data_IF_435125216969
#
_entry.id   IF_435125216969
#
_cell.length_a   1.000
_cell.length_b   1.000
_cell.length_c   1.000
_cell.angle_alpha   90.00
_cell.angle_beta   90.00
_cell.angle_gamma   90.00
#
_symmetry.space_group_name_H-M   'P 1'
#
loop_
_entity.id
_entity.type
_entity.pdbx_description
1 polymer ?
#
# COMPACT_ATOMS: atom_id res chain seq x y z
N UNK A 1 -7.05 -31.66 -9.78
CA UNK A 1 -7.49 -30.78 -9.49
C UNK A 1 -7.75 -29.80 -10.71
N UNK A 2 -8.53 -29.10 -10.40
CA UNK A 2 -8.88 -28.31 -12.00
C UNK A 2 -7.80 -27.21 -11.82
N UNK A 3 -6.93 -26.55 -12.66
CA UNK A 3 -5.74 -26.43 -12.73
C UNK A 3 -6.21 -24.51 -12.31
N UNK A 4 -7.36 -23.99 -12.81
CA UNK A 4 -8.29 -23.15 -13.03
C UNK A 4 -7.50 -21.76 -11.73
N UNK A 5 -8.05 -23.09 -10.50
CA UNK A 5 -8.28 -22.25 -9.15
C UNK A 5 -6.60 -22.43 -8.46
N UNK A 6 -5.58 -22.73 -8.85
CA UNK A 6 -4.28 -22.21 -8.56
C UNK A 6 -3.54 -21.00 -9.18
N UNK A 7 -4.48 -20.79 -10.08
CA UNK A 7 -4.09 -19.94 -11.40
C UNK A 7 -4.17 -18.51 -10.50
N UNK A 8 -5.14 -18.51 -10.28
CA UNK A 8 -6.05 -17.75 -9.19
C UNK A 8 -5.17 -16.61 -8.34
N UNK A 9 -4.07 -17.36 -7.74
CA UNK A 9 -2.93 -16.92 -6.62
C UNK A 9 -1.78 -16.67 -7.49
N UNK A 10 -1.80 -17.28 -8.50
CA UNK A 10 -0.25 -16.91 -9.25
C UNK A 10 -0.36 -15.97 -9.99
N UNK A 11 -1.15 -14.79 -10.37
CA UNK A 11 -1.56 -12.93 -11.25
C UNK A 11 -2.00 -12.39 -10.10
N UNK A 12 -2.06 -12.40 -8.72
CA UNK A 12 -2.31 -11.57 -7.90
C UNK A 12 -0.77 -10.97 -7.38
N UNK A 13 -0.59 -9.32 -7.26
CA UNK A 13 0.25 -8.71 -6.49
C UNK A 13 0.52 -8.86 -5.09
N UNK A 14 1.79 -8.76 -4.83
CA UNK A 14 2.49 -9.06 -3.61
C UNK A 14 1.37 -8.89 -2.03
N UNK A 15 0.79 -7.91 -2.15
CA UNK A 15 -0.04 -7.66 -0.88
C UNK A 15 -1.46 -7.88 -1.44
N UNK A 16 -2.25 -8.07 -2.14
CA UNK A 16 -3.49 -8.57 -2.36
C UNK A 16 -3.05 -10.64 -2.19
N UNK A 17 -1.78 -10.82 -2.67
CA UNK A 17 -1.69 -12.12 -2.10
C UNK A 17 -1.59 -12.75 -0.71
N UNK A 18 -0.83 -11.83 -0.01
CA UNK A 18 -0.46 -11.91 1.57
C UNK A 18 -1.73 -11.31 2.10
N UNK A 19 -2.66 -10.43 1.89
CA UNK A 19 -4.14 -10.45 2.46
C UNK A 19 -4.72 -11.57 2.62
N UNK A 20 -5.05 -12.24 1.32
CA UNK A 20 -6.03 -13.51 1.04
C UNK A 20 -5.34 -14.58 1.94
N UNK A 21 -4.23 -14.41 1.74
CA UNK A 21 -3.66 -15.69 2.31
C UNK A 21 -3.41 -15.56 4.34
N UNK A 22 -3.68 -14.45 4.50
CA UNK A 22 -3.51 -14.43 5.83
C UNK A 22 -5.18 -13.95 6.33
N UNK A 23 -5.96 -14.26 5.93
CA UNK A 23 -7.42 -14.49 5.89
C UNK A 23 -8.14 -15.69 5.82
N UNK A 24 -7.58 -16.44 5.17
CA UNK A 24 -7.20 -18.35 4.65
C UNK A 24 -6.64 -18.80 5.88
N UNK A 25 -5.31 -17.88 6.22
CA UNK A 25 -5.07 -19.09 7.29
C UNK A 25 -5.87 -18.74 8.98
N UNK A 26 -6.23 -17.46 9.54
CA UNK A 26 -6.87 -17.26 10.37
C UNK A 26 -8.56 -18.79 10.17
N UNK A 27 -9.26 -18.48 9.57
CA UNK A 27 -9.84 -19.83 8.84
C UNK A 27 -9.30 -21.02 9.28
N UNK A 28 -7.98 -21.34 8.48
CA UNK A 28 -7.48 -22.58 8.60
C UNK A 28 -7.86 -22.86 10.50
N UNK A 29 -6.91 -22.09 11.07
CA UNK A 29 -6.78 -21.87 12.80
C UNK A 29 -7.94 -22.33 12.99
N UNK A 30 -9.18 -22.11 12.94
CA UNK A 30 -10.37 -23.06 13.44
C UNK A 30 -10.68 -24.30 13.19
N UNK A 31 -10.04 -24.85 12.60
CA UNK A 31 -10.04 -26.43 11.99
C UNK A 31 -9.46 -27.33 13.00
N UNK A 32 -10.30 -28.32 14.02
CA UNK A 32 -10.15 -29.08 15.18
C UNK A 32 -9.39 -30.41 14.91
N UNK A 33 -9.90 -30.92 13.87
CA UNK A 33 -9.59 -32.20 13.37
C UNK A 33 -7.89 -32.41 13.19
N UNK A 34 -7.98 -33.23 14.62
CA UNK A 34 -6.34 -33.76 14.81
C UNK A 34 -5.36 -33.94 13.76
N UNK A 35 -6.07 -34.76 13.01
CA UNK A 35 -5.16 -34.94 11.16
C UNK A 35 -4.73 -33.98 10.90
N UNK A 36 -5.54 -32.90 10.71
CA UNK A 36 -5.15 -31.46 10.06
C UNK A 36 -4.20 -30.45 10.49
N UNK A 37 -3.54 -30.94 11.92
CA UNK A 37 -3.05 -30.30 12.99
C UNK A 37 -1.50 -29.71 12.05
N UNK A 38 -1.00 -30.59 12.14
CA UNK A 38 -0.10 -30.31 11.39
C UNK A 38 0.41 -29.50 9.62
N UNK A 39 -0.35 -29.79 9.12
CA UNK A 39 -0.90 -28.80 8.22
C UNK A 39 -1.20 -27.66 7.79
N UNK A 40 -2.19 -27.64 8.90
CA UNK A 40 -2.28 -26.28 9.22
C UNK A 40 -1.65 -25.31 10.35
N UNK A 41 -0.81 -26.08 10.92
CA UNK A 41 0.32 -25.40 11.62
C UNK A 41 1.34 -25.38 10.91
N UNK A 42 1.52 -25.80 9.45
CA UNK A 42 2.92 -25.76 8.65
C UNK A 42 2.36 -24.45 7.91
N UNK A 43 1.12 -24.27 7.46
CA UNK A 43 0.53 -23.72 6.36
C UNK A 43 0.48 -22.32 6.96
N UNK A 44 0.14 -22.19 7.94
CA UNK A 44 0.02 -20.76 9.29
C UNK A 44 1.99 -20.31 9.45
N UNK A 45 2.57 -21.24 9.36
CA UNK A 45 4.07 -20.76 9.50
C UNK A 45 4.66 -19.91 8.25
N UNK A 46 4.17 -20.74 6.89
CA UNK A 46 4.59 -20.17 5.63
C UNK A 46 3.94 -19.21 5.69
N UNK A 47 2.79 -18.68 5.90
CA UNK A 47 2.32 -17.44 5.81
C UNK A 47 2.67 -16.35 7.01
N UNK A 48 3.13 -17.04 8.05
CA UNK A 48 3.88 -15.76 8.92
C UNK A 48 4.88 -15.54 8.49
N UNK A 49 6.09 -16.58 7.90
CA UNK A 49 7.24 -15.81 7.20
C UNK A 49 6.90 -15.09 5.61
N UNK A 50 6.82 -15.61 5.34
CA UNK A 50 5.69 -14.55 4.05
C UNK A 50 5.58 -13.39 4.43
N UNK A 51 4.65 -13.01 5.24
CA UNK A 51 4.29 -11.88 6.06
C UNK A 51 5.40 -10.87 6.63
N UNK A 52 6.45 -12.05 7.22
CA UNK A 52 7.86 -11.12 7.21
C UNK A 52 8.97 -10.78 6.45
N UNK A 53 8.68 -11.27 5.25
CA UNK A 53 9.41 -10.83 4.00
C UNK A 53 8.22 -9.63 2.99
N UNK A 54 7.10 -9.75 3.04
CA UNK A 54 6.32 -8.72 2.60
C UNK A 54 6.13 -7.79 3.74
N UNK A 55 6.00 -7.54 5.10
CA UNK A 55 5.05 -6.83 5.79
C UNK A 55 6.79 -5.90 6.18
N UNK A 56 6.13 -4.24 6.03
CA UNK A 56 7.25 -3.41 6.83
C UNK A 56 6.92 -3.58 8.14
N UNK A 57 7.34 -3.29 9.23
CA UNK A 57 7.33 -2.98 10.42
C UNK A 57 6.14 -2.45 11.34
N UNK A 58 5.49 -2.56 11.94
CA UNK A 58 3.47 -2.67 12.26
C UNK A 58 3.93 -0.57 12.05
N UNK A 59 4.91 -0.35 12.41
CA UNK A 59 4.40 1.33 12.61
C UNK A 59 4.30 1.92 11.57
N UNK A 60 4.34 1.47 9.92
CA UNK A 60 3.49 2.09 8.94
C UNK A 60 2.48 1.46 8.25
N UNK A 61 1.31 2.32 8.66
CA UNK A 61 0.02 2.41 8.13
C UNK A 61 -0.19 2.88 6.57
N UNK A 62 0.07 1.99 5.81
CA UNK A 62 0.23 2.34 4.57
C UNK A 62 -1.92 2.77 4.30
N UNK A 63 -2.37 2.88 4.84
CA UNK A 63 -3.72 3.51 4.09
C UNK A 63 -3.14 5.04 4.90
N UNK A 64 -2.71 5.53 6.23
CA UNK A 64 -2.43 6.62 6.49
C UNK A 64 -1.27 7.03 5.65
N UNK A 65 -0.38 6.55 5.24
CA UNK A 65 0.61 6.86 3.74
C UNK A 65 0.07 7.58 3.21
N UNK A 66 -1.52 6.73 2.54
CA UNK A 66 -1.56 7.10 1.36
C UNK A 66 -2.71 7.90 1.44
N UNK A 67 -3.33 8.31 2.74
CA UNK A 67 -4.12 9.79 3.04
C UNK A 67 -2.51 10.55 3.33
N UNK A 68 -1.86 10.86 4.24
CA UNK A 68 -0.70 11.65 4.17
C UNK A 68 -0.32 12.07 2.91
N UNK A 69 -0.24 11.33 1.75
CA UNK A 69 0.35 11.79 0.26
C UNK A 69 -0.92 12.63 -0.11
N UNK A 70 -1.84 12.19 -0.14
CA UNK A 70 -3.51 13.08 -0.48
C UNK A 70 -3.73 14.23 -0.08
N UNK A 71 -2.92 14.37 1.34
CA UNK A 71 -3.10 15.42 2.42
C UNK A 71 -2.17 16.65 2.10
N UNK A 72 -0.51 15.89 1.22
CA UNK A 72 0.45 17.07 1.54
C UNK A 72 -0.21 17.39 -0.36
N UNK A 73 -0.52 16.54 -0.57
CA UNK A 73 -1.31 17.49 -2.02
C UNK A 73 -2.77 18.09 -1.96
N UNK A 74 -3.70 18.27 -0.99
CA UNK A 74 -4.15 19.31 -0.93
C UNK A 74 -3.57 20.59 0.18
N UNK A 75 -2.78 20.29 0.91
CA UNK A 75 -1.65 21.64 0.99
C UNK A 75 -0.92 22.14 0.22
N UNK A 76 -0.27 21.45 -0.55
CA UNK A 76 0.73 21.52 -1.33
C UNK A 76 -0.28 22.90 -2.26
N UNK A 77 -1.21 22.24 -2.92
CA UNK A 77 -2.31 23.28 -3.43
C UNK A 77 -2.68 24.40 -2.69
N UNK A 78 -3.04 24.43 -1.29
CA UNK A 78 -3.24 25.85 -1.17
C UNK A 78 -2.52 26.45 -0.98
N UNK A 79 -1.17 26.16 -0.21
CA UNK A 79 0.10 27.26 -0.18
C UNK A 79 0.02 27.40 -2.00
N UNK A 80 0.61 26.98 -2.77
CA UNK A 80 0.03 27.46 -4.21
C UNK A 80 -0.82 28.60 -4.25
N UNK A 81 -1.69 28.25 -4.48
CA UNK A 81 -3.18 29.28 -4.40
C UNK A 81 -2.80 30.51 -3.40
N UNK A 82 -2.67 30.29 -2.29
CA UNK A 82 -2.32 31.25 -1.57
C UNK A 82 -0.96 32.28 -2.10
N UNK A 83 0.45 31.93 -3.04
CA UNK A 83 1.21 32.67 -3.59
C UNK A 83 0.42 32.98 -4.84
N UNK A 84 -0.14 32.36 -5.03
CA UNK A 84 -0.76 33.16 -6.95
C UNK A 84 -1.20 34.51 -6.05
N UNK A 85 -1.60 34.84 -5.36
CA UNK A 85 -2.16 36.15 -4.68
C UNK A 85 -0.80 37.06 -4.92
N UNK A 86 0.09 36.90 -4.42
CA UNK A 86 1.57 37.61 -4.02
C UNK A 86 1.86 38.20 -5.67
N UNK A 87 2.19 37.09 -6.58
CA UNK A 87 2.59 37.29 -7.86
C UNK A 87 2.10 37.61 -8.64
N UNK A 88 1.07 38.92 -8.80
CA UNK A 88 -0.34 39.38 -9.52
C UNK A 88 0.59 39.62 -11.25
N UNK A 89 1.45 39.91 -11.28
CA UNK A 89 2.06 39.84 -12.64
C UNK A 89 3.21 38.52 -13.57
N UNK A 90 4.30 38.30 -12.62
CA UNK A 90 5.02 38.05 -12.79
C UNK A 90 4.93 36.26 -13.29
N UNK A 91 4.11 35.73 -12.33
CA UNK A 91 4.70 34.50 -12.06
C UNK A 91 2.79 33.59 -12.11
N UNK A 92 2.03 34.65 -12.82
CA UNK A 92 0.85 34.31 -12.53
C UNK A 92 0.14 33.16 -13.16
N UNK A 93 0.77 32.50 -14.58
CA UNK A 93 0.64 31.61 -15.52
C UNK A 93 1.21 30.22 -14.83
N UNK A 94 2.32 30.26 -14.30
CA UNK A 94 3.10 29.47 -13.83
C UNK A 94 2.04 29.06 -12.71
N UNK A 95 1.59 29.92 -11.66
CA UNK A 95 0.85 29.25 -10.60
C UNK A 95 -0.68 28.62 -11.03
N UNK A 96 -1.30 29.23 -12.43
CA UNK A 96 -2.29 28.48 -12.78
C UNK A 96 -2.30 27.30 -13.13
N UNK A 97 -1.26 26.84 -14.10
CA UNK A 97 -0.48 25.89 -14.27
C UNK A 97 -0.25 24.99 -13.20
N UNK A 98 0.32 25.14 -12.20
CA UNK A 98 0.64 24.22 -10.23
C UNK A 98 -0.55 23.99 -10.51
N UNK A 99 -1.95 24.89 -10.69
CA UNK A 99 -3.08 24.62 -9.75
C UNK A 99 -4.44 23.82 -10.46
N UNK A 100 -3.90 23.74 -11.77
CA UNK A 100 -4.60 23.30 -12.47
C UNK A 100 -4.16 21.93 -12.33
N UNK A 101 -2.63 21.77 -12.66
CA UNK A 101 -1.70 20.28 -12.54
C UNK A 101 -2.03 19.57 -11.04
N UNK A 102 -2.51 20.40 -9.73
CA UNK A 102 -2.65 19.98 -8.74
C UNK A 102 -3.99 19.60 -8.49
N UNK A 103 -4.69 20.00 -9.53
CA UNK A 103 -6.52 19.59 -9.10
C UNK A 103 -6.62 18.73 -9.94
N UNK A 104 -5.77 18.34 -11.52
CA UNK A 104 -6.20 17.10 -12.30
C UNK A 104 -5.39 16.11 -11.97
N UNK A 105 -4.16 16.50 -11.25
CA UNK A 105 -3.73 15.03 -10.07
C UNK A 105 -4.87 14.38 -8.65
N UNK A 106 -5.64 15.71 -8.12
CA UNK A 106 -6.27 15.29 -7.16
C UNK A 106 -7.52 14.26 -7.65
N UNK A 107 -8.18 14.70 -8.64
CA UNK A 107 -9.06 13.76 -9.66
C UNK A 107 -8.54 12.74 -10.58
N UNK A 108 -7.09 12.39 -11.20
CA UNK A 108 -7.36 11.94 -11.88
C UNK A 108 -6.19 10.35 -11.77
N UNK A 109 -5.31 9.87 -10.54
CA UNK A 109 -4.31 8.93 -9.37
C UNK A 109 -3.06 9.33 -10.70
N UNK A 110 -2.86 10.11 -10.85
CA UNK A 110 -0.99 10.24 -11.94
C UNK A 110 -0.55 10.56 -11.02
N UNK A 111 0.27 9.85 -10.27
CA UNK A 111 1.22 10.34 -8.93
C UNK A 111 2.52 10.20 -9.84
N UNK A 112 3.02 10.11 -11.08
CA UNK A 112 3.91 10.37 -11.51
C UNK A 112 4.22 11.81 -11.96
N UNK A 113 3.17 12.73 -11.80
CA UNK A 113 3.08 13.84 -12.63
C UNK A 113 3.10 14.52 -11.15
N UNK A 114 2.66 14.15 -9.88
CA UNK A 114 2.43 15.25 -8.83
C UNK A 114 4.31 15.17 -7.95
N UNK A 115 4.82 14.63 -8.40
CA UNK A 115 5.83 14.19 -7.32
C UNK A 115 6.77 15.67 -8.04
N UNK A 116 6.99 16.26 -9.52
CA UNK A 116 7.31 17.20 -10.18
C UNK A 116 6.67 18.47 -9.66
N UNK A 117 5.27 18.50 -9.32
CA UNK A 117 4.39 19.77 -9.00
C UNK A 117 4.86 20.15 -7.65
N UNK A 118 4.98 18.75 -6.46
CA UNK A 118 4.83 19.60 -5.21
C UNK A 118 6.51 20.04 -5.33
N UNK A 119 7.23 19.53 -6.11
CA UNK A 119 8.89 20.04 -6.12
C UNK A 119 8.97 21.46 -6.63
N UNK A 120 7.97 21.50 -7.54
CA UNK A 120 8.17 23.01 -8.39
C UNK A 120 7.46 24.00 -6.99
N UNK A 121 6.29 23.60 -6.53
CA UNK A 121 5.96 24.42 -5.37
C UNK A 121 6.69 24.76 -4.09
N UNK A 122 7.79 23.17 -3.64
CA UNK A 122 8.33 23.66 -3.08
C UNK A 122 9.84 24.56 -2.94
N UNK A 123 10.03 24.49 -4.54
CA UNK A 123 11.24 25.35 -4.97
C UNK A 123 10.57 26.53 -4.85
N UNK A 124 9.73 26.95 -5.54
CA UNK A 124 9.10 29.02 -5.69
C UNK A 124 9.20 28.86 -3.91
N UNK A 125 8.18 28.38 -3.14
CA UNK A 125 8.33 28.81 -1.92
C UNK A 125 9.58 28.89 -0.93
N UNK A 126 10.17 28.12 -0.82
CA UNK A 126 11.40 27.93 -0.57
C UNK A 126 12.70 29.49 -1.27
N UNK A 127 12.78 29.83 -2.57
CA UNK A 127 13.02 31.10 -3.17
C UNK A 127 12.14 32.76 -2.88
N UNK A 128 11.21 32.54 -2.07
CA UNK A 128 11.29 33.68 -1.20
C UNK A 128 11.99 33.90 0.57
N UNK A 129 12.65 35.23 -0.10
CA UNK A 129 12.53 35.60 1.41
C UNK A 129 12.42 35.75 2.89
N UNK A 130 12.78 35.11 3.80
CA UNK A 130 12.13 34.57 5.35
C UNK A 130 11.41 36.38 5.84
N UNK A 131 11.93 37.31 5.26
CA UNK A 131 11.40 38.95 6.00
C UNK A 131 10.53 39.04 5.21
N UNK A 132 10.39 39.05 3.89
CA UNK A 132 9.04 38.96 3.03
C UNK A 132 7.87 37.73 3.35
N UNK A 133 8.11 36.88 3.79
CA UNK A 133 7.51 35.72 4.59
C UNK A 133 6.62 36.07 5.60
N UNK A 134 7.36 37.11 6.30
CA UNK A 134 6.81 37.36 7.95
C UNK A 134 5.72 38.51 7.73
N UNK A 135 6.57 39.62 6.94
CA UNK A 135 5.44 40.42 6.32
C UNK A 135 4.07 39.87 5.92
N UNK A 136 3.96 39.23 5.39
CA UNK A 136 2.40 38.87 4.87
C UNK A 136 2.32 37.33 5.32
N UNK A 137 2.61 37.10 6.83
CA UNK A 137 2.28 35.90 7.27
C UNK A 137 2.07 34.42 6.57
N UNK A 138 3.28 34.26 6.34
CA UNK A 138 3.30 33.23 5.10
C UNK A 138 4.61 32.09 5.32
N UNK A 139 4.78 32.33 6.42
CA UNK A 139 6.36 31.48 6.93
C UNK A 139 5.31 30.52 8.43
N UNK A 140 4.37 30.35 8.68
CA UNK A 140 3.76 28.97 8.82
C UNK A 140 3.05 28.20 7.48
N UNK A 141 3.26 28.84 6.83
CA UNK A 141 2.58 27.74 5.48
C UNK A 141 3.34 27.10 4.88
N UNK A 142 4.59 28.18 4.76
CA UNK A 142 5.76 27.92 3.94
C UNK A 142 6.45 26.20 4.91
N UNK A 143 6.53 26.74 5.96
CA UNK A 143 6.89 25.46 7.47
C UNK A 143 6.32 24.21 6.71
N UNK A 144 4.56 24.23 6.69
CA UNK A 144 3.78 23.11 6.70
C UNK A 144 3.83 23.00 5.38
N UNK A 145 4.06 23.35 4.47
CA UNK A 145 4.07 23.01 2.80
C UNK A 145 5.50 21.88 2.76
N UNK A 146 6.74 22.75 3.35
CA UNK A 146 7.94 21.43 3.58
C UNK A 146 7.81 19.97 4.16
N UNK A 147 7.22 20.47 6.01
CA UNK A 147 7.00 19.30 6.47
C UNK A 147 5.98 17.70 6.02
N UNK A 148 5.04 18.57 5.20
CA UNK A 148 4.16 17.67 4.24
C UNK A 148 4.81 16.91 3.12
N UNK A 149 5.68 18.00 2.63
CA UNK A 149 6.46 17.38 1.65
C UNK A 149 7.79 16.16 1.98
N UNK A 150 8.36 16.74 3.01
CA UNK A 150 9.24 15.64 3.78
C UNK A 150 8.29 14.19 4.08
N UNK A 151 7.66 14.45 5.01
CA UNK A 151 6.51 13.13 4.79
C UNK A 151 5.89 12.41 3.67
N UNK A 152 5.20 13.09 2.66
CA UNK A 152 5.40 12.64 0.87
C UNK A 152 6.76 12.12 0.58
N UNK A 153 8.20 12.36 0.60
CA UNK A 153 8.84 11.52 0.31
C UNK A 153 9.27 10.08 1.11
N UNK A 154 9.09 10.42 2.40
CA UNK A 154 9.46 9.04 3.65
C UNK A 154 8.45 8.04 3.18
N UNK A 155 6.94 8.28 3.15
CA UNK A 155 6.09 7.47 2.80
C UNK A 155 6.28 6.94 1.29
N UNK A 156 6.32 7.33 0.48
CA UNK A 156 6.91 7.01 -1.18
C UNK A 156 8.28 5.95 -1.12
N UNK A 157 9.49 6.20 -0.37
CA UNK A 157 10.32 5.74 -0.07
C UNK A 157 10.06 4.45 0.37
N UNK A 158 8.95 4.25 1.35
CA UNK A 158 8.14 2.97 2.17
C UNK A 158 7.65 2.12 1.08
N UNK A 159 7.04 2.83 0.12
CA UNK A 159 6.29 2.07 -0.67
C UNK A 159 7.06 1.82 -1.82
N UNK A 160 7.93 2.21 -2.00
CA UNK A 160 9.14 2.19 -3.11
C UNK A 160 9.90 0.60 -3.18
N UNK A 161 10.41 0.88 -1.48
CA UNK A 161 10.94 -0.04 -1.08
C UNK A 161 10.48 -1.78 -1.27
N UNK A 162 9.00 -1.34 -0.31
CA UNK A 162 7.81 -2.86 -1.13
C UNK A 162 8.19 -3.50 -2.07
N UNK A 163 7.97 -2.24 -3.31
CA UNK A 163 8.21 -3.01 -4.38
C UNK A 163 9.25 -3.52 -5.18
N UNK A 164 10.50 -3.11 -4.92
CA UNK A 164 11.91 -3.85 -4.82
C UNK A 164 11.81 -5.13 -4.53
N UNK A 165 11.48 -5.52 -3.30
CA UNK A 165 11.16 -6.55 -2.89
C UNK A 165 10.50 -8.12 -3.69
N UNK A 166 10.01 -7.19 -4.81
CA UNK A 166 9.08 -7.92 -5.35
C UNK A 166 9.89 -9.46 -6.74
N UNK A 167 11.30 -8.75 -6.68
CA UNK A 167 11.84 -9.67 -7.32
C UNK A 167 13.17 -9.82 -6.50
N UNK A 168 13.15 -10.20 -5.32
CA UNK A 168 13.97 -11.05 -4.14
C UNK A 168 13.86 -12.24 -3.90
N UNK A 169 14.80 -13.24 -4.51
CA UNK A 169 15.40 -14.30 -4.60
C UNK A 169 14.44 -15.04 -3.41
N UNK A 170 14.27 -14.15 -1.85
CA UNK A 170 13.73 -14.37 -0.87
C UNK A 170 12.17 -14.25 -0.74
N UNK A 171 11.56 -13.15 -1.55
CA UNK A 171 10.33 -13.02 -1.81
C UNK A 171 9.54 -14.56 -2.34
N UNK A 172 10.48 -14.79 -3.46
CA UNK A 172 10.17 -15.93 -4.44
C UNK A 172 10.22 -16.77 -4.02
N UNK A 173 11.11 -17.01 -3.16
CA UNK A 173 10.87 -18.25 -2.35
C UNK A 173 9.83 -18.37 -1.52
N UNK A 174 10.32 -17.09 -0.50
CA UNK A 174 8.52 -17.64 0.46
C UNK A 174 6.93 -17.83 -0.33
N UNK A 175 7.09 -17.04 -1.56
CA UNK A 175 5.90 -16.87 -2.23
C UNK A 175 5.46 -18.41 -2.31
N UNK A 176 6.48 -19.03 -3.14
CA UNK A 176 6.62 -20.46 -3.48
C UNK A 176 6.03 -21.71 -2.56
N UNK A 177 6.54 -21.25 -0.97
CA UNK A 177 6.52 -22.01 -0.28
C UNK A 177 4.86 -21.86 0.43
N UNK A 178 4.43 -21.10 0.53
CA UNK A 178 3.22 -20.67 1.12
C UNK A 178 2.38 -21.06 -0.23
N UNK A 179 2.52 -21.15 -1.35
CA UNK A 179 1.71 -21.78 -2.54
C UNK A 179 1.60 -23.49 -2.45
N UNK A 180 2.84 -23.58 -1.48
CA UNK A 180 2.42 -25.56 -1.70
C UNK A 180 2.25 -25.73 -0.38
N UNK A 181 2.25 -25.13 0.58
CA UNK A 181 1.67 -25.98 1.86
C UNK A 181 0.57 -25.59 1.85
N UNK A 182 -0.12 -24.02 1.32
CA UNK A 182 -1.55 -23.76 0.66
C UNK A 182 -2.18 -25.18 -0.11
N UNK A 183 -0.86 -25.65 -0.87
CA UNK A 183 -2.36 -26.71 -1.88
C UNK A 183 -2.13 -28.38 -0.95
N UNK A 184 -1.45 -28.09 -0.25
CA UNK A 184 -1.22 -29.51 0.79
C UNK A 184 -2.74 -29.06 1.65
N UNK A 185 -2.68 -28.14 2.13
CA UNK A 185 -3.67 -28.29 3.16
C UNK A 185 -5.22 -28.12 3.00
N UNK A 186 -5.14 -27.74 1.46
CA UNK A 186 -6.00 -27.58 0.79
C UNK A 186 -6.73 -29.18 0.41
N UNK A 187 -5.85 -30.15 -0.64
CA UNK A 187 -5.78 -31.15 -0.60
C UNK A 187 -6.31 -32.07 0.32
N UNK A 188 -5.71 -32.14 1.61
CA UNK A 188 -6.12 -32.53 2.43
C UNK A 188 -6.92 -32.49 3.26
N UNK A 189 -8.00 -31.05 3.59
CA UNK A 189 -9.64 -30.72 3.51
C UNK A 189 -10.53 -31.07 2.71
N UNK A 190 -10.01 -31.11 1.33
CA UNK A 190 -10.91 -31.45 0.25
C UNK A 190 -11.11 -32.65 0.59
N UNK A 191 -10.30 -33.88 0.81
CA UNK A 191 -9.97 -35.05 0.95
C UNK A 191 -11.36 -35.51 1.79
N UNK A 192 -11.02 -34.91 3.23
CA UNK A 192 -11.67 -35.11 4.68
C UNK A 192 -13.25 -34.39 4.35
N UNK A 193 -13.55 -33.58 3.51
CA UNK A 193 -14.20 -33.13 3.30
C UNK A 193 -15.55 -34.20 2.47
N UNK A 194 -14.72 -34.42 1.62
CA UNK A 194 -15.52 -35.78 0.75
C UNK A 194 -16.11 -36.92 1.56
N UNK A 195 -15.17 -37.16 2.35
CA UNK A 195 -15.51 -38.53 3.43
C UNK A 195 -16.70 -37.87 4.52
N UNK A 196 -16.80 -36.77 4.82
CA UNK A 196 -17.93 -36.54 5.73
C UNK A 196 -17.21 -35.51 7.13
N UNK A 197 -16.14 -34.88 7.40
CA UNK A 197 -15.46 -34.43 7.95
C UNK A 197 -15.65 -33.80 8.26
N UNK A 198 -16.85 -32.58 9.44
CA UNK A 198 -17.61 -31.55 9.92
C UNK A 198 -16.36 -30.03 9.30
N UNK A 199 -15.42 -30.22 10.07
CA UNK A 199 -14.38 -29.57 9.96
C UNK A 199 -14.22 -28.90 8.47
N UNK A 200 -13.94 -29.73 8.23
CA UNK A 200 -13.41 -29.81 6.58
C UNK A 200 -14.51 -29.31 5.25
N UNK A 201 -15.60 -29.81 5.89
CA UNK A 201 -16.93 -29.59 5.05
C UNK A 201 -16.96 -28.16 5.19
N UNK A 202 -17.43 -27.55 6.64
CA UNK A 202 -17.30 -26.26 6.95
C UNK A 202 -16.49 -25.62 6.60
N UNK A 203 -15.19 -25.44 6.37
CA UNK A 203 -13.88 -24.46 6.08
C UNK A 203 -14.15 -24.44 4.19
N UNK A 204 -14.54 -25.97 3.57
CA UNK A 204 -14.08 -25.71 2.39
C UNK A 204 -15.84 -24.99 2.04
N UNK A 205 -16.95 -24.60 2.59
CA UNK A 205 -17.86 -23.80 2.10
C UNK A 205 -17.01 -22.89 2.45
N UNK A 206 -16.98 -21.88 3.64
CA UNK A 206 -16.71 -20.81 3.93
C UNK A 206 -15.36 -20.25 3.05
N UNK A 207 -14.29 -21.30 2.20
CA UNK A 207 -13.53 -20.83 1.28
C UNK A 207 -14.19 -20.36 -0.13
N UNK A 208 -15.06 -21.34 -0.48
CA UNK A 208 -15.97 -21.15 -1.35
C UNK A 208 -16.39 -19.45 -1.87
N UNK A 209 -16.92 -19.37 -0.47
CA UNK A 209 -17.67 -17.67 -0.36
C UNK A 209 -16.83 -16.65 -0.45
N UNK A 210 -15.37 -17.41 -0.33
CA UNK A 210 -14.65 -16.32 -0.08
C UNK A 210 -14.26 -15.73 -1.36
#
# INVERSE_FOLDING_TARGET
MNHKKINYFSDMGMISFLKQHLEISEGAKMITNPLLTHAVQNYVAQVSALSKVILVPKNLNLAQCRWNIVNAYKICRLGVKSLARYNSSKHKELVSTLVEAFDDAVWGYRVVEVKATIVNAVRIASAIPMEKLKEVAMDERVATLLREYNQYVQCRKALDNNTSKKNSTEYAVSRKNCLVAYRCLFEQVENLSKIGDPDSKKFMAWLRAL
#
